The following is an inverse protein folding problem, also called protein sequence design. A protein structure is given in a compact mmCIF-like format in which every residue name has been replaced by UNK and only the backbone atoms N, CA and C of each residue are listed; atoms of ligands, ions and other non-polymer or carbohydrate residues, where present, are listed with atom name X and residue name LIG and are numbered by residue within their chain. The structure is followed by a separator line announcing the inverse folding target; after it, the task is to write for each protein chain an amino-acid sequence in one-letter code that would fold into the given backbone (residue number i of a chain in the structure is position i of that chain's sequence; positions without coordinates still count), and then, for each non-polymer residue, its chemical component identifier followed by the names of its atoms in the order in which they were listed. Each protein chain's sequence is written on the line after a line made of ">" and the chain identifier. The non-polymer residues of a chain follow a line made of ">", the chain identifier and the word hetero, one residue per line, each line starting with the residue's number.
data_IF_801187330620
#
_entry.id   IF_801187330620
#
_cell.length_a   1.000
_cell.length_b   1.000
_cell.length_c   1.000
_cell.angle_alpha   90.00
_cell.angle_beta   90.00
_cell.angle_gamma   90.00
#
_symmetry.space_group_name_H-M   'P 1'
#
loop_
_entity.id
_entity.type
_entity.pdbx_description
1 polymer ?
#
# COMPACT_ATOMS: atom_id res chain seq x y z
N UNK A 1 12.93 -34.65 19.34
CA UNK A 1 11.39 -34.87 18.56
C UNK A 1 11.81 -34.37 17.59
N UNK A 2 10.56 -34.27 16.45
CA UNK A 2 10.91 -34.05 15.13
C UNK A 2 9.91 -33.01 14.89
N UNK A 3 9.69 -32.37 14.11
CA UNK A 3 9.06 -31.12 13.16
C UNK A 3 7.61 -32.12 13.24
N UNK A 4 7.46 -33.13 12.68
CA UNK A 4 6.50 -34.29 11.88
C UNK A 4 5.69 -34.55 13.45
N UNK A 5 6.16 -34.27 14.74
CA UNK A 5 5.61 -34.92 16.07
C UNK A 5 4.70 -33.82 16.44
N UNK A 6 4.31 -32.30 15.83
CA UNK A 6 3.40 -31.50 15.95
C UNK A 6 2.87 -31.10 14.85
N UNK A 7 1.54 -30.94 15.31
CA UNK A 7 0.30 -29.97 14.50
C UNK A 7 0.28 -28.35 15.12
N UNK A 8 0.19 -27.50 14.23
CA UNK A 8 -0.57 -26.45 14.06
C UNK A 8 -1.71 -26.37 14.03
N UNK A 9 -2.61 -25.82 14.69
CA UNK A 9 -4.03 -24.78 14.70
C UNK A 9 -4.44 -24.41 14.91
N UNK A 10 -5.86 -23.58 15.23
CA UNK A 10 -6.14 -22.27 16.09
C UNK A 10 -6.43 -22.68 17.34
N UNK A 11 -6.14 -21.71 18.04
CA UNK A 11 -6.58 -21.93 19.55
C UNK A 11 -8.15 -21.93 19.86
N UNK A 12 -8.69 -22.87 20.80
CA UNK A 12 -9.84 -23.18 21.42
C UNK A 12 -9.92 -22.64 22.36
N UNK A 13 -11.55 -22.57 23.23
CA UNK A 13 -11.26 -22.45 24.43
C UNK A 13 -11.04 -23.39 25.34
N UNK A 14 -10.47 -24.35 24.89
CA UNK A 14 -10.05 -25.65 25.70
C UNK A 14 -8.74 -25.44 26.00
N UNK A 15 -8.23 -24.58 25.10
CA UNK A 15 -6.29 -24.44 24.95
C UNK A 15 -6.52 -23.44 26.29
N UNK A 16 -7.07 -22.65 26.78
CA UNK A 16 -7.21 -21.32 27.55
C UNK A 16 -6.35 -21.76 28.51
N UNK A 17 -6.46 -22.59 29.75
CA UNK A 17 -5.86 -23.21 30.65
C UNK A 17 -3.90 -23.41 30.54
N UNK A 18 -4.02 -24.05 29.81
CA UNK A 18 -2.52 -24.32 28.92
C UNK A 18 -1.84 -22.92 28.31
N UNK A 19 -2.84 -22.09 27.38
CA UNK A 19 -2.46 -20.80 27.04
C UNK A 19 -2.20 -19.65 28.32
N UNK A 20 -2.81 -19.32 29.08
CA UNK A 20 -2.67 -18.48 30.21
C UNK A 20 -1.53 -18.76 30.94
N UNK A 21 -1.07 -20.08 31.62
CA UNK A 21 -0.22 -20.53 32.06
C UNK A 21 1.50 -20.62 31.38
N UNK A 22 1.12 -20.53 29.83
CA UNK A 22 2.38 -19.97 28.72
C UNK A 22 2.70 -18.70 28.98
N UNK A 23 0.97 -17.81 28.77
CA UNK A 23 1.48 -16.37 28.80
C UNK A 23 2.04 -15.46 30.07
N UNK A 24 1.53 -16.71 30.84
CA UNK A 24 2.13 -15.48 32.45
C UNK A 24 3.59 -16.14 32.37
N UNK A 25 3.82 -16.75 31.69
CA UNK A 25 5.53 -17.02 31.91
C UNK A 25 6.24 -16.53 31.10
N UNK A 26 5.91 -15.39 30.09
CA UNK A 26 6.32 -14.36 29.46
C UNK A 26 5.93 -13.35 29.81
N UNK A 27 5.07 -13.21 30.73
CA UNK A 27 4.55 -11.82 31.28
C UNK A 27 3.92 -10.94 30.33
N UNK A 28 2.96 -11.41 29.72
CA UNK A 28 2.04 -11.24 28.77
C UNK A 28 0.26 -10.72 30.04
N UNK A 29 -0.15 -9.44 29.17
CA UNK A 29 -1.00 -8.54 29.79
C UNK A 29 -2.30 -10.03 29.58
N UNK A 30 -2.42 -10.83 30.21
CA UNK A 30 -3.60 -12.09 30.03
C UNK A 30 -4.77 -11.58 29.68
N UNK A 31 -5.64 -10.51 30.06
CA UNK A 31 -6.37 -10.46 30.74
C UNK A 31 -7.33 -9.86 29.06
N UNK A 32 -5.81 -9.09 27.96
CA UNK A 32 -6.76 -8.89 26.78
C UNK A 32 -5.94 -10.35 25.77
N UNK A 33 -4.86 -10.75 25.96
CA UNK A 33 -4.94 -11.98 25.23
C UNK A 33 -5.96 -12.94 25.87
N UNK A 34 -6.42 -12.80 26.68
CA UNK A 34 -7.94 -14.05 26.71
C UNK A 34 -9.01 -13.64 25.62
N UNK A 35 -9.55 -12.29 25.64
CA UNK A 35 -10.32 -11.62 24.96
C UNK A 35 -10.12 -11.97 23.17
N UNK A 36 -8.69 -11.87 23.06
CA UNK A 36 -8.08 -12.15 21.51
C UNK A 36 -7.97 -13.48 21.46
N UNK A 37 -8.22 -14.71 22.27
CA UNK A 37 -7.77 -15.92 22.07
C UNK A 37 -7.81 -16.31 20.74
N UNK A 38 -8.84 -16.37 19.78
CA UNK A 38 -9.00 -16.89 18.49
C UNK A 38 -7.68 -16.28 17.66
N UNK A 39 -7.41 -14.90 17.88
CA UNK A 39 -5.99 -14.87 16.98
C UNK A 39 -5.00 -15.85 17.30
N UNK A 40 -5.04 -16.38 17.93
CA UNK A 40 -3.65 -17.47 18.46
C UNK A 40 -3.80 -18.72 17.48
N UNK A 41 -2.84 -18.74 16.81
CA UNK A 41 -2.29 -20.25 16.77
C UNK A 41 -1.22 -21.18 17.32
N UNK A 42 -1.58 -22.39 17.80
CA UNK A 42 -0.71 -23.27 18.72
C UNK A 42 -0.65 -24.68 18.15
N UNK A 43 0.70 -25.07 18.33
CA UNK A 43 1.42 -25.98 17.59
C UNK A 43 1.26 -26.52 19.34
N UNK A 44 1.07 -27.67 18.38
CA UNK A 44 0.48 -29.06 19.73
C UNK A 44 1.27 -30.14 19.46
N UNK A 45 1.83 -31.35 20.41
CA UNK A 45 2.40 -32.36 20.16
C UNK A 45 1.04 -33.40 20.17
N UNK A 46 1.86 -34.80 19.82
CA UNK A 46 1.11 -35.99 19.85
C UNK A 46 0.36 -36.05 21.01
N UNK A 47 0.38 -35.68 21.98
CA UNK A 47 -0.51 -35.79 23.16
C UNK A 47 -1.90 -34.50 23.26
N UNK A 48 -1.01 -33.61 22.47
CA UNK A 48 -2.20 -32.42 22.64
C UNK A 48 -2.18 -31.23 23.51
N UNK A 49 -0.81 -31.62 23.69
CA UNK A 49 -0.31 -30.53 24.46
C UNK A 49 0.30 -29.46 24.05
N UNK A 50 0.13 -28.30 24.30
CA UNK A 50 0.52 -27.09 23.41
C UNK A 50 2.17 -27.08 23.76
N UNK A 51 3.00 -26.84 22.79
CA UNK A 51 4.49 -26.37 22.76
C UNK A 51 5.11 -25.20 22.50
N UNK A 52 3.95 -24.62 21.98
CA UNK A 52 4.01 -22.82 21.54
C UNK A 52 2.94 -21.94 20.89
N UNK A 53 2.93 -21.13 20.87
CA UNK A 53 1.82 -20.29 20.46
C UNK A 53 2.20 -18.85 19.85
N UNK A 54 1.78 -18.45 19.11
CA UNK A 54 1.68 -17.29 18.06
C UNK A 54 0.31 -16.73 17.68
N UNK A 55 0.37 -15.37 18.46
CA UNK A 55 -0.33 -14.49 17.63
C UNK A 55 -0.68 -13.78 16.83
N UNK A 56 -2.12 -13.90 15.69
CA UNK A 56 -2.26 -13.17 14.42
C UNK A 56 -3.34 -12.23 14.34
N UNK A 57 -2.95 -11.56 14.30
CA UNK A 57 -4.19 -10.83 14.84
C UNK A 57 -4.38 -9.26 13.14
N UNK A 58 -5.31 -9.58 12.88
CA UNK A 58 -5.95 -8.71 11.32
C UNK A 58 -6.61 -7.88 11.97
N UNK A 59 -6.32 -6.78 10.85
CA UNK A 59 -6.69 -5.29 10.29
C UNK A 59 -6.67 -4.97 8.90
N UNK A 60 -8.20 -4.99 8.56
CA UNK A 60 -7.97 -5.12 6.80
C UNK A 60 -7.38 -6.33 5.61
N UNK A 61 -6.44 -5.61 5.74
CA UNK A 61 -5.37 -6.19 4.53
C UNK A 61 -4.43 -6.82 4.77
N UNK A 62 -4.37 -6.30 6.32
CA UNK A 62 -2.48 -6.54 7.08
C UNK A 62 -2.99 -7.39 8.26
N UNK A 63 -2.08 -7.85 8.90
CA UNK A 63 -1.91 -8.53 9.99
C UNK A 63 -0.52 -8.30 11.01
N UNK A 64 -0.58 -8.55 12.06
CA UNK A 64 0.24 -8.33 13.17
C UNK A 64 0.69 -9.71 13.98
N UNK A 65 1.74 -10.06 13.86
CA UNK A 65 2.49 -11.28 14.74
C UNK A 65 2.69 -11.05 15.81
N UNK A 66 2.52 -11.52 16.65
CA UNK A 66 2.53 -10.64 18.29
C UNK A 66 2.56 -12.30 18.95
N UNK A 67 3.11 -12.01 20.37
CA UNK A 67 3.05 -12.54 21.20
C UNK A 67 3.44 -13.82 21.77
N UNK A 68 4.75 -14.19 20.72
CA UNK A 68 4.82 -15.43 20.49
C UNK A 68 5.83 -16.08 21.63
N UNK A 69 5.13 -17.62 21.88
CA UNK A 69 5.77 -18.01 23.58
C UNK A 69 5.80 -19.11 23.33
N UNK A 70 6.35 -20.39 23.62
CA UNK A 70 7.18 -21.52 24.07
C UNK A 70 7.06 -22.00 25.27
N UNK A 71 6.66 -23.56 25.62
CA UNK A 71 7.03 -24.33 26.77
C UNK A 71 8.02 -24.22 26.93
N UNK A 72 8.78 -24.46 26.44
CA UNK A 72 10.74 -25.08 25.91
C UNK A 72 10.89 -24.06 25.06
N UNK A 73 11.58 -23.27 25.15
CA UNK A 73 12.70 -22.49 23.98
C UNK A 73 13.88 -23.31 23.58
N UNK A 74 14.39 -24.21 24.15
CA UNK A 74 14.71 -25.38 22.77
C UNK A 74 14.03 -25.97 21.68
N UNK A 75 12.72 -25.68 21.52
CA UNK A 75 12.10 -26.34 20.38
C UNK A 75 11.69 -24.56 19.56
N UNK A 76 11.83 -23.75 19.87
CA UNK A 76 11.40 -22.92 19.51
C UNK A 76 11.79 -22.62 18.17
N UNK A 77 13.08 -23.05 17.66
CA UNK A 77 13.68 -22.95 16.39
C UNK A 77 12.75 -24.08 15.33
N UNK A 78 12.57 -24.89 15.71
CA UNK A 78 11.72 -25.97 15.29
C UNK A 78 10.09 -25.53 15.05
N UNK A 79 9.84 -25.22 15.83
CA UNK A 79 8.16 -24.74 15.46
C UNK A 79 7.95 -23.14 15.12
N UNK A 80 8.84 -22.50 15.06
CA UNK A 80 8.62 -21.11 14.48
C UNK A 80 8.35 -21.32 12.74
N UNK A 81 9.11 -22.44 12.37
CA UNK A 81 8.82 -22.77 10.66
C UNK A 81 7.45 -23.09 10.20
N UNK A 82 6.91 -24.34 11.25
CA UNK A 82 5.60 -24.70 11.09
C UNK A 82 4.47 -23.59 12.14
N UNK A 83 4.82 -22.58 12.85
CA UNK A 83 3.63 -21.98 13.45
C UNK A 83 3.64 -20.57 11.62
N UNK A 84 4.61 -20.38 10.68
CA UNK A 84 4.56 -19.59 9.95
C UNK A 84 4.14 -19.74 8.50
N UNK A 85 4.15 -21.14 8.36
CA UNK A 85 3.55 -21.91 7.60
C UNK A 85 1.88 -21.58 7.78
N UNK A 86 1.84 -22.31 8.84
CA UNK A 86 0.29 -21.75 9.01
C UNK A 86 0.25 -20.45 9.00
N UNK A 87 0.43 -19.00 9.13
CA UNK A 87 0.12 -18.23 9.48
C UNK A 87 0.44 -17.90 7.67
N UNK A 88 0.91 -17.77 6.68
CA UNK A 88 1.07 -18.04 5.57
C UNK A 88 -0.27 -18.61 4.92
N UNK A 89 -0.46 -19.49 5.28
CA UNK A 89 -1.91 -20.03 4.65
C UNK A 89 -3.09 -19.11 5.19
N UNK A 90 -3.49 -18.71 6.52
CA UNK A 90 -4.14 -17.41 7.31
C UNK A 90 -4.47 -16.43 5.92
N UNK A 91 -3.00 -16.08 5.82
CA UNK A 91 -3.25 -15.05 5.13
C UNK A 91 -3.22 -15.01 3.56
N UNK A 92 -3.24 -15.56 3.13
CA UNK A 92 -3.42 -16.21 1.92
C UNK A 92 -5.06 -16.34 1.32
N UNK A 93 -5.46 -17.06 2.49
CA UNK A 93 -6.90 -17.27 3.11
C UNK A 93 -7.75 -15.73 3.42
N UNK A 94 -7.17 -14.92 3.91
CA UNK A 94 -7.88 -13.79 4.18
C UNK A 94 -7.55 -12.83 2.92
N UNK A 95 -6.83 -12.81 2.15
CA UNK A 95 -6.43 -11.58 1.51
C UNK A 95 -5.43 -10.65 1.80
N UNK A 96 -4.64 -10.81 2.75
CA UNK A 96 -3.66 -10.20 3.43
C UNK A 96 -2.45 -9.70 2.70
N UNK A 97 -2.22 -8.43 2.59
CA UNK A 97 -1.04 -8.12 2.13
C UNK A 97 0.11 -7.95 2.26
N UNK A 98 -0.02 -7.42 3.86
CA UNK A 98 1.18 -7.46 4.48
C UNK A 98 1.14 -7.70 5.78
N UNK A 99 2.38 -8.28 6.63
CA UNK A 99 2.15 -8.55 7.52
C UNK A 99 3.54 -8.00 8.36
N UNK A 100 3.27 -7.58 9.91
CA UNK A 100 4.23 -6.90 10.75
C UNK A 100 4.52 -7.44 12.06
N UNK A 101 5.90 -7.00 12.52
CA UNK A 101 6.01 -7.72 14.12
C UNK A 101 7.12 -6.64 14.55
N UNK A 102 7.07 -7.15 16.09
CA UNK A 102 7.95 -6.55 16.85
C UNK A 102 8.97 -7.74 17.21
N UNK A 103 8.40 -9.08 17.06
CA UNK A 103 9.25 -9.65 17.29
C UNK A 103 10.59 -9.79 17.15
N UNK A 104 11.63 -9.98 18.59
CA UNK A 104 12.77 -9.83 18.16
C UNK A 104 13.76 -11.05 17.55
N UNK A 105 13.29 -12.16 17.78
CA UNK A 105 13.64 -13.50 17.86
C UNK A 105 14.59 -13.74 15.89
N UNK A 106 15.30 -14.57 15.88
CA UNK A 106 16.37 -14.36 14.70
C UNK A 106 15.55 -14.76 13.34
N UNK A 107 14.70 -15.62 13.38
CA UNK A 107 13.79 -16.43 12.88
C UNK A 107 13.02 -15.18 12.10
N UNK A 108 12.10 -14.47 12.95
CA UNK A 108 11.35 -12.96 12.28
C UNK A 108 11.95 -11.97 11.99
N UNK A 109 13.23 -11.75 12.63
CA UNK A 109 14.45 -10.45 12.50
C UNK A 109 15.01 -10.87 11.52
N UNK A 110 15.80 -11.82 10.95
CA UNK A 110 16.88 -11.56 9.88
C UNK A 110 16.45 -12.60 8.89
N UNK A 111 15.35 -13.25 9.10
CA UNK A 111 14.97 -14.75 8.26
C UNK A 111 14.00 -14.15 7.43
N UNK A 112 12.82 -13.96 7.99
CA UNK A 112 11.32 -13.58 7.93
C UNK A 112 11.21 -12.05 7.05
N UNK A 113 11.26 -11.59 7.86
CA UNK A 113 10.52 -9.80 8.42
C UNK A 113 11.70 -8.76 7.61
N UNK A 114 11.71 -7.82 7.20
CA UNK A 114 12.49 -7.06 6.71
C UNK A 114 12.31 -5.44 8.01
N UNK A 115 13.43 -4.99 7.75
CA UNK A 115 12.69 -3.53 8.91
C UNK A 115 12.77 -2.62 7.59
N UNK A 116 11.16 -2.32 7.95
CA UNK A 116 10.47 -1.05 6.88
C UNK A 116 11.20 0.32 6.81
N UNK A 117 10.85 0.89 5.54
CA UNK A 117 11.41 2.17 5.41
C UNK A 117 10.43 2.92 5.62
N UNK A 118 10.38 4.28 5.55
CA UNK A 118 9.71 5.33 5.74
C UNK A 118 8.23 5.29 5.25
N UNK A 119 8.03 5.10 4.11
CA UNK A 119 6.75 5.07 3.27
C UNK A 119 6.11 3.69 3.57
N UNK A 120 6.61 2.40 4.43
CA UNK A 120 6.21 1.35 4.23
C UNK A 120 5.54 1.38 6.09
N UNK A 121 6.08 2.34 6.68
CA UNK A 121 5.63 2.86 7.82
C UNK A 121 4.38 3.14 7.79
N UNK A 122 4.43 4.40 6.90
CA UNK A 122 3.40 5.21 6.84
C UNK A 122 2.13 4.11 6.88
N UNK A 123 2.10 2.70 6.17
CA UNK A 123 1.37 1.94 5.97
C UNK A 123 1.07 1.24 7.10
N UNK A 124 1.24 1.13 8.37
CA UNK A 124 1.25 0.41 9.72
C UNK A 124 0.41 1.62 9.75
N UNK A 125 -0.79 0.27 10.41
CA UNK A 125 -2.02 0.54 11.19
C UNK A 125 -2.37 1.44 12.36
N UNK A 126 -2.62 2.71 12.53
CA UNK A 126 -2.50 3.37 13.67
C UNK A 126 -2.42 2.89 15.04
N UNK A 127 -3.22 2.31 15.46
CA UNK A 127 -3.20 1.67 16.42
C UNK A 127 -2.69 0.15 16.78
N UNK A 128 -1.27 0.32 16.20
CA UNK A 128 -0.22 -0.14 16.45
C UNK A 128 0.32 0.08 16.40
N UNK A 129 0.89 1.36 15.17
CA UNK A 129 1.15 2.49 15.47
C UNK A 129 2.11 3.17 17.08
N UNK A 130 0.97 2.89 17.78
CA UNK A 130 1.26 3.63 19.14
C UNK A 130 1.94 2.81 20.06
N UNK A 131 2.48 1.66 19.86
CA UNK A 131 3.41 1.18 20.75
C UNK A 131 4.75 1.08 19.96
N UNK A 132 5.65 1.53 21.29
CA UNK A 132 7.04 1.79 20.78
C UNK A 132 7.79 0.61 20.57
N UNK A 133 8.72 0.19 19.84
CA UNK A 133 9.15 -1.04 19.46
C UNK A 133 9.90 -1.02 17.68
N UNK A 134 10.51 -1.58 17.66
CA UNK A 134 11.35 -1.73 16.63
C UNK A 134 10.69 -2.76 15.02
N UNK A 135 9.69 -1.75 14.83
CA UNK A 135 8.75 -2.72 13.67
C UNK A 135 9.71 -3.51 12.57
N UNK A 136 9.27 -4.35 12.21
CA UNK A 136 9.76 -5.37 11.16
C UNK A 136 8.37 -5.68 10.29
N UNK A 137 8.37 -5.66 8.79
CA UNK A 137 7.47 -6.48 8.19
C UNK A 137 7.74 -7.60 6.73
N UNK A 138 6.51 -7.88 6.42
CA UNK A 138 6.85 -7.95 4.79
C UNK A 138 5.54 -8.31 3.85
N UNK A 139 5.81 -8.01 2.68
CA UNK A 139 4.71 -7.78 1.85
C UNK A 139 4.97 -8.64 1.22
N UNK A 140 3.28 -9.73 1.17
CA UNK A 140 3.05 -11.19 0.60
C UNK A 140 2.61 -11.13 -0.55
N UNK A 141 2.11 -9.75 -1.20
CA UNK A 141 1.09 -10.17 -2.07
C UNK A 141 0.69 -8.53 -2.46
N UNK A 142 1.16 -8.15 -3.65
CA UNK A 142 0.26 -6.70 -4.26
C UNK A 142 -0.85 -6.01 -4.44
N UNK A 143 -1.24 -4.96 -3.65
CA UNK A 143 -2.49 -4.45 -3.28
C UNK A 143 -2.88 -4.31 -4.47
N UNK A 144 -4.12 -5.23 -5.07
CA UNK A 144 -5.01 -4.87 -6.27
C UNK A 144 -5.72 -3.27 -6.40
N UNK A 145 -6.30 -2.74 -5.09
CA UNK A 145 -6.67 -1.95 -4.79
C UNK A 145 -6.15 -0.55 -4.87
N UNK A 146 -4.36 -0.58 -4.46
CA UNK A 146 -3.53 0.01 -4.49
C UNK A 146 -3.28 0.43 -6.10
N UNK A 147 -2.72 -0.30 -7.04
CA UNK A 147 -2.32 -0.53 -8.17
C UNK A 147 -3.19 0.21 -9.31
N UNK A 148 -4.06 -0.43 -8.91
CA UNK A 148 -5.43 0.02 -9.65
C UNK A 148 -5.92 1.60 -9.56
N UNK A 149 -5.83 2.00 -8.16
CA UNK A 149 -5.68 3.61 -7.63
C UNK A 149 -4.97 4.59 -8.36
N UNK A 150 -3.67 3.93 -8.56
CA UNK A 150 -2.45 4.64 -9.34
C UNK A 150 -2.68 4.47 -11.08
N UNK A 151 -2.89 3.37 -11.66
CA UNK A 151 -3.38 3.46 -12.82
C UNK A 151 -4.29 4.03 -13.08
N UNK A 152 -5.69 4.80 -12.56
CA UNK A 152 -6.33 5.67 -12.53
C UNK A 152 -6.27 7.05 -12.35
N UNK A 153 -5.19 7.34 -11.73
CA UNK A 153 -4.63 8.45 -11.28
C UNK A 153 -3.68 9.05 -12.05
N UNK A 154 -2.76 7.96 -12.64
CA UNK A 154 -2.13 8.21 -13.88
C UNK A 154 -2.82 8.37 -15.02
N UNK A 155 -4.25 7.35 -15.36
CA UNK A 155 -4.93 8.03 -16.58
C UNK A 155 -5.18 9.46 -16.53
N UNK A 156 -6.01 9.67 -15.21
CA UNK A 156 -6.39 11.18 -15.08
C UNK A 156 -5.15 12.16 -15.53
N UNK A 157 -3.90 12.00 -14.83
CA UNK A 157 -3.10 13.01 -15.38
C UNK A 157 -2.82 13.00 -16.33
N UNK A 158 -2.56 12.12 -17.35
CA UNK A 158 -2.20 11.90 -18.71
C UNK A 158 -3.20 12.57 -19.45
N UNK A 159 -4.68 12.60 -19.04
CA UNK A 159 -5.64 13.02 -19.89
C UNK A 159 -5.86 14.77 -19.74
N UNK A 160 -5.41 15.20 -18.42
CA UNK A 160 -5.35 16.68 -17.98
C UNK A 160 -4.17 17.16 -18.78
N UNK A 161 -2.95 16.52 -18.99
CA UNK A 161 -1.98 16.96 -19.34
C UNK A 161 -2.33 17.45 -21.36
N UNK A 162 -2.77 16.31 -22.21
CA UNK A 162 -3.27 16.26 -23.36
C UNK A 162 -4.52 17.75 -23.21
N UNK A 163 -5.20 17.85 -22.54
CA UNK A 163 -6.35 18.76 -22.34
C UNK A 163 -5.70 20.35 -22.74
N UNK A 164 -4.74 20.46 -22.01
CA UNK A 164 -3.50 21.57 -21.70
C UNK A 164 -3.02 21.48 -23.07
N UNK A 165 -2.30 20.64 -23.49
CA UNK A 165 -1.62 20.95 -24.83
C UNK A 165 -2.64 20.89 -25.90
N UNK A 166 -3.85 20.57 -26.01
CA UNK A 166 -4.79 20.24 -27.02
C UNK A 166 -5.36 22.32 -27.03
N UNK A 167 -5.55 22.95 -25.38
CA UNK A 167 -5.89 24.09 -25.56
C UNK A 167 -4.92 25.39 -25.53
N UNK A 168 -3.43 24.99 -25.57
CA UNK A 168 -2.60 25.58 -26.21
C UNK A 168 -2.57 25.68 -27.25
N UNK A 169 -2.65 24.58 -28.25
CA UNK A 169 -2.86 24.51 -29.39
C UNK A 169 -3.78 25.13 -30.39
N UNK A 170 -4.89 24.73 -29.91
CA UNK A 170 -6.24 25.71 -29.95
C UNK A 170 -5.78 27.40 -29.77
N UNK A 171 -5.53 28.17 -29.23
CA UNK A 171 -5.39 29.10 -28.96
C UNK A 171 -4.01 30.03 -30.22
N UNK A 172 -3.14 28.86 -30.38
CA UNK A 172 -2.39 29.24 -31.28
C UNK A 172 -3.13 29.36 -32.64
N UNK A 173 -3.81 28.61 -33.11
CA UNK A 173 -4.39 28.39 -34.03
C UNK A 173 -5.89 29.86 -33.91
N UNK A 174 -5.94 29.95 -33.04
CA UNK A 174 -6.96 30.95 -33.16
C UNK A 174 -6.51 32.33 -33.25
N UNK A 175 -5.21 32.85 -32.67
CA UNK A 175 -4.39 33.70 -32.84
C UNK A 175 -3.27 34.24 -34.10
N UNK A 176 -3.24 32.94 -34.90
CA UNK A 176 -3.19 32.64 -36.38
C UNK A 176 -4.03 33.39 -37.12
N UNK A 177 -5.34 32.47 -37.05
CA UNK A 177 -6.48 33.43 -37.50
C UNK A 177 -7.03 34.99 -37.50
N UNK A 178 -6.96 35.09 -36.41
CA UNK A 178 -6.91 36.84 -36.10
C UNK A 178 -5.71 37.77 -36.66
N UNK A 179 -4.37 36.97 -36.85
CA UNK A 179 -3.26 37.66 -37.08
C UNK A 179 -3.28 37.58 -38.74
N UNK A 180 -4.40 36.43 -39.50
CA UNK A 180 -4.05 36.64 -41.04
C UNK A 180 -5.79 38.01 -41.01
N UNK A 181 -6.41 37.62 -40.20
CA UNK A 181 -7.10 38.36 -40.72
C UNK A 181 -7.15 39.66 -40.51
N UNK A 182 -6.24 40.59 -40.08
CA UNK A 182 -6.03 41.50 -39.48
C UNK A 182 -4.86 41.99 -40.74
N UNK A 183 -4.17 40.93 -41.22
CA UNK A 183 -3.31 41.30 -42.19
C UNK A 183 -4.01 41.46 -43.55
N UNK A 184 -4.80 40.83 -43.87
CA UNK A 184 -5.76 40.93 -45.22
C UNK A 184 -6.85 42.28 -44.98
N UNK A 185 -7.06 42.80 -44.14
CA UNK A 185 -7.61 44.53 -43.73
C UNK A 185 -6.69 45.25 -44.02
N UNK A 186 -5.79 45.00 -43.28
CA UNK A 186 -4.66 46.10 -43.23
C UNK A 186 -3.91 46.18 -45.90
N UNK A 187 -3.99 44.91 -45.59
CA UNK A 187 -4.00 45.31 -47.12
C UNK A 187 -4.92 45.61 -47.82
N UNK A 188 -6.21 45.37 -47.78
CA UNK A 188 -7.45 45.66 -48.45
C UNK A 188 -7.03 47.59 -48.34
N UNK A 189 -7.29 48.40 -47.15
CA UNK A 189 -6.72 49.60 -46.79
C UNK A 189 -5.76 50.47 -47.67
N UNK A 190 -4.56 49.58 -47.80
CA UNK A 190 -3.79 50.00 -48.54
C UNK A 190 -3.90 49.79 -50.21
N UNK A 191 -4.65 48.72 -50.43
CA UNK A 191 -5.14 48.69 -52.19
C UNK A 191 -5.92 50.11 -52.59
N UNK A 192 -7.14 50.62 -51.29
CA UNK A 192 -7.73 51.75 -51.54
C UNK A 192 -7.52 52.61 -51.73
N UNK A 193 -6.54 53.27 -50.63
CA UNK A 193 -5.73 54.24 -50.26
C UNK A 193 -4.78 54.90 -51.63
N UNK A 194 -4.48 53.82 -52.08
CA UNK A 194 -3.71 54.27 -53.11
C UNK A 194 -4.13 54.28 -54.87
N UNK A 195 -5.58 53.63 -54.80
CA UNK A 195 -6.53 53.30 -55.68
C UNK A 195 -7.37 54.53 -55.85
N UNK A 196 -7.38 55.90 -54.64
CA UNK A 196 -7.78 56.92 -54.69
C UNK A 196 -7.07 58.01 -54.55
N UNK A 197 -5.66 57.96 -54.49
CA UNK A 197 -4.89 58.78 -54.73
C UNK A 197 -4.35 58.87 -56.05
N UNK A 198 -3.87 57.43 -57.07
CA UNK A 198 -4.40 57.32 -58.32
C UNK A 198 -5.86 58.31 -59.14
N UNK A 199 -6.37 57.85 -58.49
CA UNK A 199 -7.77 58.70 -59.07
C UNK A 199 -7.89 60.09 -58.87
N UNK A 200 -7.19 60.58 -57.80
CA UNK A 200 -7.23 62.15 -57.52
C UNK A 200 -5.97 62.79 -58.12
N UNK A 201 -4.96 61.84 -58.49
CA UNK A 201 -3.87 62.66 -59.65
C UNK A 201 -4.40 62.73 -61.30
N UNK A 202 -5.17 62.29 -61.74
CA UNK A 202 -5.73 62.15 -62.84
C UNK A 202 -7.02 63.13 -63.14
N UNK A 203 -7.62 63.67 -61.88
CA UNK A 203 -8.22 64.63 -62.63
C UNK A 203 -7.74 66.02 -62.98
N UNK A 204 -8.38 66.38 -64.23
CA UNK A 204 -8.09 67.04 -64.86
C UNK A 204 -8.11 68.97 -64.83
N UNK A 205 -7.32 69.99 -64.90
CA UNK A 205 -7.75 70.99 -63.96
C UNK A 205 -9.05 71.54 -64.66
N UNK A 206 -10.25 72.01 -64.17
CA UNK A 206 -10.93 72.77 -64.10
C UNK A 206 -10.84 73.96 -65.01
N UNK A 207 -11.15 74.63 -65.87
CA UNK A 207 -11.66 75.75 -66.50
C UNK A 207 -12.66 76.58 -66.35
#
# INVERSE_FOLDING_TARGET
>A
MSANDFKVRRATIEDLPALNALWKTMDFGLLELEKRLTEFQVAVDSNGSIAGAVGYQMQGKQALIHSEAFTDFSLADMLRPLLWERLKMLAANHGTVRVWSQEDARFWAQETLTKPDADELEKLPANWAAQSGGWRTLKLREDVEEVLSLDQEFAMFVEAERERSRSALNQAKVLKTIATVIALILGLIVIVGVGLMLMHKHRPPAQ
#
